data_IF_928255023647
#
_entry.id   IF_928255023647
#
_cell.length_a   1.000
_cell.length_b   1.000
_cell.length_c   1.000
_cell.angle_alpha   90.00
_cell.angle_beta   90.00
_cell.angle_gamma   90.00
#
_symmetry.space_group_name_H-M   'P 1'
#
loop_
_entity.id
_entity.type
_entity.pdbx_description
1 polymer ?
#
# COMPACT_ATOMS: atom_id res chain seq x y z
N UNK A 1 6.66 5.46 0.90
CA UNK A 1 6.39 5.11 1.57
C UNK A 1 5.16 4.50 1.48
N UNK A 2 5.24 3.02 2.15
CA UNK A 2 3.78 2.64 2.56
C UNK A 2 3.33 3.39 4.02
N UNK A 3 1.79 2.91 4.65
CA UNK A 3 1.61 3.64 5.58
C UNK A 3 0.94 5.41 5.84
N UNK A 4 0.97 5.52 4.42
CA UNK A 4 0.59 6.75 4.56
C UNK A 4 -1.28 7.40 4.84
N UNK A 5 -1.84 5.85 5.04
CA UNK A 5 -2.91 5.86 4.88
C UNK A 5 -4.35 6.74 4.39
N UNK A 6 -5.14 8.06 4.93
CA UNK A 6 -5.40 8.98 4.07
C UNK A 6 -4.03 10.04 4.56
N UNK A 7 -3.73 11.07 4.24
CA UNK A 7 -3.02 12.13 3.87
C UNK A 7 -3.72 13.86 4.20
N UNK A 8 -4.68 13.58 5.52
CA UNK A 8 -5.46 14.10 6.10
C UNK A 8 -5.51 14.29 7.65
N UNK A 9 -5.11 14.99 8.58
CA UNK A 9 -5.26 14.62 9.82
C UNK A 9 -6.58 14.56 10.46
N UNK A 10 -7.47 14.82 9.88
CA UNK A 10 -9.17 14.33 10.99
C UNK A 10 -9.12 13.31 10.48
N UNK A 11 -8.91 12.20 9.36
CA UNK A 11 -8.69 11.26 9.60
C UNK A 11 -7.69 10.62 10.23
N UNK A 12 -6.32 10.44 10.15
CA UNK A 12 -5.11 9.93 10.84
C UNK A 12 -5.51 10.43 12.58
N UNK A 13 -5.91 11.02 13.34
CA UNK A 13 -6.74 11.17 14.25
C UNK A 13 -7.49 10.24 14.69
N UNK A 14 -7.94 9.56 13.26
CA UNK A 14 -9.48 8.56 14.13
C UNK A 14 -8.87 7.03 13.97
N UNK A 15 -8.06 6.64 13.00
CA UNK A 15 -7.40 5.64 12.81
C UNK A 15 -6.04 5.30 12.94
N UNK A 16 -4.92 6.13 13.54
CA UNK A 16 -3.61 6.05 13.94
C UNK A 16 -3.27 7.34 14.58
N UNK A 17 -4.15 8.31 15.65
CA UNK A 17 -3.44 9.39 16.65
C UNK A 17 -1.88 9.14 16.93
N UNK A 18 -1.40 7.89 16.96
CA UNK A 18 -0.48 7.84 18.04
C UNK A 18 0.53 7.89 16.36
N UNK A 19 0.71 7.69 15.28
CA UNK A 19 1.85 7.82 13.92
C UNK A 19 2.04 9.26 13.88
N UNK A 20 3.23 9.40 12.60
CA UNK A 20 3.28 10.28 12.19
C UNK A 20 2.04 11.35 11.91
N UNK A 21 2.06 12.81 12.25
CA UNK A 21 1.04 14.05 11.07
C UNK A 21 1.20 13.51 9.53
N UNK A 22 0.28 14.44 8.94
CA UNK A 22 0.60 14.56 7.46
C UNK A 22 2.09 15.01 6.98
N UNK A 23 2.32 16.16 7.39
CA UNK A 23 3.01 17.20 7.48
C UNK A 23 4.55 15.86 7.54
N UNK A 24 4.66 15.56 8.67
CA UNK A 24 5.64 14.93 8.97
C UNK A 24 6.05 13.52 7.65
N UNK A 25 4.71 13.01 7.57
CA UNK A 25 5.31 11.82 6.61
C UNK A 25 5.59 12.44 5.25
N UNK A 26 5.10 13.78 4.65
CA UNK A 26 5.92 14.14 3.77
C UNK A 26 7.24 14.62 3.93
N UNK A 27 7.75 15.36 5.45
CA UNK A 27 9.17 15.42 5.23
C UNK A 27 9.96 14.15 5.35
N UNK A 28 9.51 12.71 5.82
CA UNK A 28 10.63 11.64 5.72
C UNK A 28 10.45 11.48 4.63
N UNK A 29 9.35 11.52 3.53
CA UNK A 29 9.30 10.82 2.45
C UNK A 29 10.03 12.09 1.40
N UNK A 30 10.58 13.47 1.51
CA UNK A 30 11.15 14.41 0.92
C UNK A 30 12.53 14.47 1.61
N UNK A 31 12.74 14.47 2.85
CA UNK A 31 14.30 13.58 3.19
C UNK A 31 14.52 12.28 2.70
N UNK A 32 13.81 11.29 1.85
CA UNK A 32 14.55 9.81 1.77
C UNK A 32 14.82 10.56 0.06
N UNK A 33 13.69 11.22 -0.31
CA UNK A 33 14.10 11.91 -1.84
C UNK A 33 15.10 12.50 -2.31
N UNK A 34 15.67 13.42 -1.12
CA UNK A 34 16.68 14.24 -1.09
C UNK A 34 18.21 13.49 -1.15
N UNK A 35 18.14 12.40 -0.42
CA UNK A 35 19.09 11.37 -0.48
C UNK A 35 19.49 10.62 -1.77
N UNK A 36 18.70 10.64 -2.77
CA UNK A 36 18.27 9.62 -3.78
C UNK A 36 18.02 8.53 -3.53
N UNK A 37 16.49 8.29 -2.53
CA UNK A 37 16.12 7.10 -2.72
C UNK A 37 14.72 7.41 -3.39
N UNK A 38 14.30 6.82 -4.52
CA UNK A 38 12.80 6.55 -5.08
C UNK A 38 11.98 5.89 -4.05
N UNK A 39 10.68 6.26 -4.28
CA UNK A 39 10.07 5.72 -2.92
C UNK A 39 7.81 5.55 -3.82
N UNK A 40 7.30 4.78 -2.96
CA UNK A 40 5.96 5.00 -3.54
C UNK A 40 4.85 5.52 -2.66
N UNK A 41 4.26 6.20 -3.53
CA UNK A 41 2.98 6.54 -2.95
C UNK A 41 1.69 5.70 -2.44
N UNK A 42 1.06 5.72 -1.47
CA UNK A 42 -0.22 4.42 -1.28
C UNK A 42 -1.11 5.34 -0.68
N UNK A 43 -2.48 5.04 -0.67
CA UNK A 43 -3.60 5.62 -0.07
C UNK A 43 -4.45 4.42 0.17
N UNK A 44 -4.82 4.15 1.42
CA UNK A 44 -5.51 3.31 2.07
C UNK A 44 -6.86 4.20 2.09
N UNK A 45 -8.23 3.26 1.48
CA UNK A 45 -9.56 4.61 1.25
C UNK A 45 -10.42 3.69 1.45
N UNK A 46 -11.79 4.41 1.95
CA UNK A 46 -12.68 3.36 1.82
C UNK A 46 -13.50 3.03 3.27
N UNK A 47 -12.59 3.95 4.24
CA UNK A 47 -13.30 3.43 5.52
C UNK A 47 -13.85 4.55 6.06
N UNK A 48 -12.99 5.67 6.62
CA UNK A 48 -13.87 6.68 7.93
C UNK A 48 -13.56 8.44 6.82
N UNK A 49 -12.83 7.58 5.88
CA UNK A 49 -12.63 8.90 4.96
C UNK A 49 -13.87 9.42 3.93
N UNK A 50 -13.40 10.38 2.96
CA UNK A 50 -14.27 11.01 2.36
C UNK A 50 -13.84 11.79 1.10
N UNK A 51 -14.11 11.74 0.00
CA UNK A 51 -13.95 12.31 -1.07
C UNK A 51 -12.98 13.74 -1.08
N UNK A 52 -13.44 14.49 -0.10
CA UNK A 52 -12.39 15.69 0.22
C UNK A 52 -11.28 15.59 0.26
N UNK A 53 -10.68 13.59 1.77
CA UNK A 53 -9.72 13.80 2.08
C UNK A 53 -9.07 13.14 1.12
N UNK A 54 -9.14 12.27 0.00
CA UNK A 54 -8.55 12.11 -0.60
C UNK A 54 -8.03 12.88 -1.72
N UNK A 55 -8.69 13.78 -1.99
CA UNK A 55 -8.34 14.88 -2.92
C UNK A 55 -7.12 15.43 -2.09
N UNK A 56 -7.15 15.86 -1.11
CA UNK A 56 -5.90 16.44 -0.48
C UNK A 56 -5.07 15.80 -0.23
N UNK A 57 -5.07 14.38 0.29
CA UNK A 57 -4.29 13.22 0.04
C UNK A 57 -2.82 13.19 -1.76
N UNK A 58 -4.07 13.44 -3.05
CA UNK A 58 -3.73 13.23 -3.93
C UNK A 58 -2.75 14.63 -4.47
N UNK A 59 -3.54 16.00 -3.73
CA UNK A 59 -2.52 17.17 -3.99
C UNK A 59 -1.77 17.08 -3.28
N UNK A 60 -1.36 16.32 -1.87
CA UNK A 60 -0.14 16.62 -1.08
C UNK A 60 0.90 15.53 -1.84
N UNK A 61 0.64 14.47 -2.27
CA UNK A 61 1.58 14.09 -2.94
C UNK A 61 1.89 14.57 -4.46
N UNK A 62 1.01 15.03 -5.13
CA UNK A 62 1.45 15.72 -5.90
C UNK A 62 2.60 16.86 -5.91
N UNK A 63 2.43 17.61 -5.15
CA UNK A 63 2.93 19.01 -4.50
C UNK A 63 4.86 18.27 -4.08
N UNK A 64 4.36 17.29 -3.63
CA UNK A 64 5.69 16.81 -3.15
C UNK A 64 6.75 16.05 -4.48
N UNK A 65 5.71 15.44 -5.08
CA UNK A 65 6.13 15.11 -6.57
C UNK A 65 6.64 16.16 -7.73
N UNK A 66 5.80 17.39 -7.69
CA UNK A 66 6.55 18.31 -8.54
C UNK A 66 8.08 18.75 -7.71
N UNK A 67 8.33 19.07 -6.37
CA UNK A 67 9.40 19.28 -6.05
C UNK A 67 10.63 18.33 -5.82
N UNK A 68 10.14 16.75 -5.98
CA UNK A 68 11.15 16.02 -5.61
C UNK A 68 11.44 15.00 -6.63
N UNK A 69 10.17 14.49 -7.40
CA UNK A 69 10.30 13.54 -8.29
C UNK A 69 10.69 12.69 -7.94
N UNK A 70 10.57 11.62 -6.84
CA UNK A 70 11.14 10.90 -5.73
C UNK A 70 10.38 9.96 -5.76
N UNK A 71 8.96 9.68 -6.26
CA UNK A 71 7.82 8.86 -6.31
C UNK A 71 8.00 7.98 -7.38
N UNK A 72 8.27 6.92 -7.87
CA UNK A 72 7.79 6.41 -9.05
C UNK A 72 6.58 5.63 -9.21
N UNK A 73 5.58 5.16 -8.51
CA UNK A 73 4.30 5.20 -8.32
C UNK A 73 3.01 5.28 -7.46
N UNK A 74 2.00 5.37 -7.81
CA UNK A 74 0.96 5.68 -7.05
C UNK A 74 0.00 4.02 -6.77
N UNK A 75 -0.11 3.92 -5.48
CA UNK A 75 -0.86 2.19 -5.04
C UNK A 75 -2.02 2.82 -4.17
N UNK A 76 -3.57 2.58 -5.04
CA UNK A 76 -4.79 2.68 -4.18
C UNK A 76 -4.67 1.50 -3.65
N UNK A 77 -5.20 1.44 -2.49
CA UNK A 77 -5.67 -0.21 -1.64
C UNK A 77 -6.59 0.28 -0.77
N UNK A 78 -7.98 -0.80 -1.00
CA UNK A 78 -9.51 -0.38 -1.12
C UNK A 78 -9.20 -1.44 0.71
N UNK A 79 -9.69 -0.73 1.39
CA UNK A 79 -9.80 -0.90 2.92
C UNK A 79 -10.70 -2.20 3.04
N UNK A 80 -9.91 -3.58 3.24
CA UNK A 80 -10.84 -4.42 3.87
C UNK A 80 -10.92 -4.60 5.18
N UNK A 81 -12.55 -4.83 6.04
CA UNK A 81 -12.72 -4.50 6.82
C UNK A 81 -13.02 -5.54 7.64
N UNK A 82 -13.06 -6.99 6.98
CA UNK A 82 -13.46 -8.88 7.66
C UNK A 82 -12.75 -8.95 9.00
N UNK A 83 -11.36 -8.37 9.41
CA UNK A 83 -10.73 -8.61 10.54
C UNK A 83 -10.40 -7.19 11.22
N UNK A 84 -10.83 -6.50 10.74
CA UNK A 84 -10.59 -4.89 11.43
C UNK A 84 -10.93 -4.62 12.64
N UNK A 85 -10.26 -4.16 13.68
CA UNK A 85 -10.55 -3.58 14.63
C UNK A 85 -12.05 -2.38 14.53
N UNK A 86 -11.76 -1.65 13.44
CA UNK A 86 -12.22 -0.42 13.93
C UNK A 86 -13.63 -0.57 13.25
N UNK A 87 -13.94 -1.55 12.59
CA UNK A 87 -14.88 -2.23 11.56
C UNK A 87 -15.64 -2.64 12.74
N UNK A 88 -14.84 -3.56 13.50
CA UNK A 88 -15.77 -4.74 14.28
C UNK A 88 -16.14 -3.65 15.41
N UNK A 89 -15.80 -2.81 15.89
CA UNK A 89 -16.60 -1.88 16.89
C UNK A 89 -17.33 -0.35 16.10
N UNK A 90 -18.03 -0.78 15.23
CA UNK A 90 -19.12 0.02 14.16
C UNK A 90 -18.14 1.26 13.83
N UNK A 91 -16.94 1.77 13.79
CA UNK A 91 -16.49 3.30 13.42
C UNK A 91 -15.79 3.08 12.18
N UNK A 92 -16.15 2.33 11.35
CA UNK A 92 -15.67 1.97 9.89
C UNK A 92 -16.58 1.99 9.32
N UNK A 93 -16.59 2.29 7.71
CA UNK A 93 -17.37 1.46 6.53
C UNK A 93 -16.45 0.04 6.29
N UNK A 94 -17.59 -1.00 5.61
CA UNK A 94 -16.58 -1.71 4.97
C UNK A 94 -15.96 -1.81 4.51
N UNK A 95 -15.52 -0.78 3.65
CA UNK A 95 -14.60 -0.55 2.58
C UNK A 95 -14.79 0.11 1.64
N UNK A 96 -14.37 0.44 0.24
CA UNK A 96 -15.08 1.37 -0.45
C UNK A 96 -15.96 0.48 -1.65
N UNK A 97 -17.03 1.30 -2.42
CA UNK A 97 -17.29 0.51 -2.88
C UNK A 97 -16.97 0.38 -4.53
N UNK A 98 -17.50 -1.06 -5.49
CA UNK A 98 -16.30 -1.18 -6.23
C UNK A 98 -16.50 0.18 -7.74
N UNK A 99 -17.35 1.20 -7.44
CA UNK A 99 -17.33 2.25 -8.28
C UNK A 99 -16.23 3.68 -7.88
N UNK A 100 -15.97 3.46 -6.20
CA UNK A 100 -15.33 4.24 -5.49
C UNK A 100 -13.49 3.91 -6.06
N UNK A 101 -13.60 2.49 -6.12
CA UNK A 101 -12.51 1.78 -6.35
C UNK A 101 -11.92 2.14 -7.49
N UNK A 102 -12.74 1.89 -8.41
CA UNK A 102 -12.04 2.25 -10.22
C UNK A 102 -11.74 3.81 -9.69
N UNK A 103 -12.70 4.67 -9.65
CA UNK A 103 -12.60 5.88 -9.86
C UNK A 103 -11.08 6.41 -9.30
N UNK A 104 -10.63 5.63 -8.08
CA UNK A 104 -9.14 5.75 -7.32
C UNK A 104 -8.14 5.06 -8.14
N UNK A 105 -8.81 4.79 -9.30
CA UNK A 105 -7.29 4.46 -10.24
C UNK A 105 -7.57 5.92 -10.96
N UNK A 106 -8.80 5.99 -11.98
CA UNK A 106 -8.91 6.87 -12.76
C UNK A 106 -8.51 8.46 -12.22
N UNK A 107 -9.31 8.88 -11.34
CA UNK A 107 -8.90 10.06 -11.02
C UNK A 107 -7.14 10.39 -10.54
N UNK A 108 -6.49 9.31 -9.87
CA UNK A 108 -4.49 9.44 -9.83
C UNK A 108 -4.40 10.22 -10.91
N UNK A 109 -4.91 9.25 -11.99
CA UNK A 109 -3.85 9.02 -13.45
C UNK A 109 -4.19 10.56 -14.15
N UNK A 110 -5.21 11.45 -13.99
CA UNK A 110 -5.69 12.59 -13.88
C UNK A 110 -5.11 13.66 -13.38
N UNK A 111 -5.18 13.79 -12.02
CA UNK A 111 -4.61 14.51 -11.15
C UNK A 111 -2.75 15.01 -11.16
N UNK A 112 -2.23 13.23 -11.79
CA UNK A 112 -0.93 12.84 -11.75
C UNK A 112 -0.48 13.50 -12.87
N UNK A 113 -0.91 13.26 -14.30
CA UNK A 113 -0.92 14.01 -15.56
C UNK A 113 0.16 13.43 -15.81
N UNK A 114 1.32 12.70 -15.59
CA UNK A 114 2.21 11.69 -16.16
C UNK A 114 3.74 12.48 -14.94
N UNK A 115 3.43 13.26 -13.94
CA UNK A 115 4.11 13.44 -12.70
C UNK A 115 4.48 12.02 -11.84
N UNK A 116 3.14 11.32 -11.76
CA UNK A 116 3.20 9.82 -11.16
C UNK A 116 3.00 9.18 -12.65
N UNK A 117 3.80 8.37 -13.43
CA UNK A 117 3.45 7.98 -14.59
C UNK A 117 3.04 6.48 -14.11
N UNK A 118 2.95 5.81 -13.00
CA UNK A 118 2.90 4.56 -12.77
C UNK A 118 1.79 4.65 -11.89
N UNK A 119 0.52 3.95 -11.87
CA UNK A 119 -0.60 3.49 -10.90
C UNK A 119 -1.19 1.79 -10.86
N UNK A 120 -0.26 1.54 -9.72
CA UNK A 120 -0.70 0.41 -9.54
C UNK A 120 -1.84 -0.21 -8.65
N UNK A 121 -2.38 -1.09 -9.24
CA UNK A 121 -3.67 -2.01 -9.10
C UNK A 121 -3.25 -3.38 -7.95
N UNK A 122 -3.45 -3.44 -6.92
CA UNK A 122 -3.11 -4.31 -6.29
C UNK A 122 -4.69 -5.46 -6.48
N UNK A 123 -4.32 -6.82 -7.02
CA UNK A 123 -5.02 -8.08 -7.55
C UNK A 123 -6.03 -8.48 -6.05
N UNK A 124 -4.41 -8.91 -5.23
CA UNK A 124 -4.87 -9.13 -3.75
C UNK A 124 -6.35 -8.19 -2.97
N UNK A 125 -6.39 -6.91 -3.40
CA UNK A 125 -7.41 -6.36 -2.84
C UNK A 125 -8.56 -6.00 -3.91
N UNK A 126 -8.57 -5.89 -4.86
CA UNK A 126 -9.26 -5.78 -6.03
C UNK A 126 -10.64 -6.76 -6.68
N UNK A 127 -9.43 -8.42 -6.32
CA UNK A 127 -9.69 -9.72 -6.97
C UNK A 127 -8.68 -9.45 -8.37
N UNK A 128 -8.80 -10.83 -9.20
CA UNK A 128 -8.32 -10.14 -10.85
C UNK A 128 -8.96 -9.71 -11.30
N UNK A 129 -10.32 -9.94 -11.58
CA UNK A 129 -11.64 -9.35 -12.45
C UNK A 129 -11.36 -7.90 -12.05
N UNK A 130 -11.22 -7.43 -10.70
CA UNK A 130 -11.23 -5.95 -10.77
C UNK A 130 -10.13 -5.23 -10.92
N UNK A 131 -9.00 -6.19 -10.61
CA UNK A 131 -7.83 -5.29 -11.09
C UNK A 131 -7.60 -5.07 -12.63
N UNK A 132 -8.06 -6.43 -13.48
CA UNK A 132 -7.96 -6.32 -14.90
C UNK A 132 -8.58 -5.18 -15.51
N UNK A 133 -9.79 -4.68 -14.75
CA UNK A 133 -11.51 -3.53 -14.98
C UNK A 133 -10.53 -2.34 -14.53
N UNK A 134 -9.75 -2.26 -13.42
CA UNK A 134 -8.79 -1.28 -13.33
C UNK A 134 -7.73 -1.28 -14.57
N UNK A 135 -7.02 -1.75 -15.00
CA UNK A 135 -6.26 -1.47 -16.04
C UNK A 135 -6.52 -0.37 -17.03
N UNK A 136 -7.93 -0.62 -17.54
CA UNK A 136 -9.26 -0.06 -18.45
C UNK A 136 -9.15 1.27 -17.36
N UNK A 137 -9.11 2.06 -16.52
CA UNK A 137 -9.40 2.77 -15.36
C UNK A 137 -8.43 3.29 -15.01
N UNK A 138 -7.09 3.67 -16.06
CA UNK A 138 -6.07 4.26 -15.58
C UNK A 138 -4.55 3.37 -14.75
N UNK A 139 -4.77 2.44 -14.62
CA UNK A 139 -3.55 1.96 -14.06
C UNK A 139 -2.78 1.29 -15.25
N UNK A 140 -1.81 1.05 -14.88
CA UNK A 140 -0.75 0.44 -15.91
C UNK A 140 0.35 -0.42 -15.29
N UNK A 141 -0.07 -0.96 -14.21
CA UNK A 141 0.55 -1.58 -13.39
C UNK A 141 -0.23 -2.44 -12.29
N UNK A 142 0.14 -4.16 -12.57
CA UNK A 142 -0.17 -4.78 -11.89
C UNK A 142 0.74 -5.20 -10.84
N UNK A 143 0.57 -5.33 -9.76
CA UNK A 143 1.46 -5.99 -8.75
C UNK A 143 1.49 -7.16 -8.87
N UNK A 144 2.86 -7.39 -8.50
CA UNK A 144 3.39 -9.07 -8.39
C UNK A 144 2.93 -10.41 -8.16
N UNK A 145 3.17 -11.57 -8.34
CA UNK A 145 2.68 -12.37 -7.09
C UNK A 145 3.18 -12.29 -6.19
N UNK A 146 1.99 -12.34 -4.76
CA UNK A 146 2.35 -12.59 -3.47
C UNK A 146 2.45 -14.39 -3.47
N UNK A 147 3.73 -14.22 -3.21
CA UNK A 147 3.93 -15.75 -2.46
C UNK A 147 3.69 -15.62 -0.74
N UNK A 148 2.81 -16.56 -0.26
CA UNK A 148 2.44 -16.39 0.83
C UNK A 148 2.34 -14.99 1.79
N UNK A 149 1.10 -15.03 1.09
CA UNK A 149 0.68 -13.43 2.36
C UNK A 149 0.02 -13.88 3.60
N UNK A 150 0.70 -13.65 4.30
CA UNK A 150 0.13 -13.78 5.78
C UNK A 150 -0.86 -12.58 6.39
N UNK A 151 -0.39 -11.11 5.44
CA UNK A 151 -0.88 -10.00 6.23
C UNK A 151 -2.44 -9.94 5.94
N UNK A 152 -2.66 -10.11 4.38
CA UNK A 152 -3.85 -9.99 4.08
C UNK A 152 -4.56 -10.60 4.10
N UNK A 153 -4.16 -12.20 4.30
CA UNK A 153 -5.26 -13.43 4.92
C UNK A 153 -6.12 -12.87 6.05
N UNK A 154 -4.40 -12.20 7.01
CA UNK A 154 -5.16 -12.17 8.26
C UNK A 154 -5.99 -10.41 8.45
N UNK A 155 -6.18 -10.05 7.45
CA UNK A 155 -7.20 -8.96 7.14
C UNK A 155 -8.68 -9.99 6.74
N UNK A 156 -8.34 -10.89 6.41
CA UNK A 156 -9.65 -11.59 5.72
C UNK A 156 -9.87 -11.41 3.97
N UNK A 157 -8.92 -11.12 2.75
CA UNK A 157 -9.28 -10.83 2.00
C UNK A 157 -8.85 -12.59 1.43
N UNK A 158 -10.06 -12.96 0.50
CA UNK A 158 -10.40 -14.27 -0.19
C UNK A 158 -9.36 -14.46 -1.05
N UNK A 159 -8.87 -13.75 -1.87
CA UNK A 159 -8.11 -13.49 -3.30
C UNK A 159 -7.03 -14.65 -3.16
N UNK A 160 -7.13 -15.86 -3.30
CA UNK A 160 -5.88 -16.54 -4.18
C UNK A 160 -4.63 -16.57 -2.97
N UNK A 161 -3.85 -17.38 -2.89
CA UNK A 161 -2.34 -18.07 -2.38
C UNK A 161 -1.40 -17.77 -3.09
N UNK A 162 -1.76 -17.22 -4.38
CA UNK A 162 -0.55 -16.52 -5.89
C UNK A 162 -1.72 -16.49 -6.75
N UNK A 163 -1.18 -15.87 -7.66
CA UNK A 163 -1.08 -15.20 -8.78
C UNK A 163 -0.10 -15.67 -10.02
N UNK A 164 -0.25 -16.81 -10.02
CA UNK A 164 1.62 -17.14 -11.07
C UNK A 164 2.03 -16.01 -12.29
N UNK A 165 3.28 -15.81 -12.11
CA UNK A 165 3.52 -14.88 -13.51
C UNK A 165 3.26 -15.43 -14.80
N UNK A 166 2.20 -17.00 -15.00
CA UNK A 166 2.30 -17.50 -16.28
C UNK A 166 0.83 -16.82 -16.27
N UNK A 167 0.29 -16.83 -15.45
CA UNK A 167 -1.54 -16.54 -15.47
C UNK A 167 -1.68 -15.11 -15.15
N UNK A 168 -0.86 -14.38 -14.88
CA UNK A 168 -0.58 -12.94 -14.85
C UNK A 168 -0.28 -12.43 -16.36
N UNK A 169 0.74 -12.85 -17.00
CA UNK A 169 0.73 -12.22 -18.49
C UNK A 169 -0.11 -12.97 -19.33
N UNK A 170 -0.69 -13.99 -19.08
CA UNK A 170 -1.77 -14.37 -20.23
C UNK A 170 -2.77 -13.74 -20.09
N UNK A 171 -3.37 -13.30 -18.78
CA UNK A 171 -4.42 -12.53 -18.58
C UNK A 171 -4.40 -10.93 -19.29
N UNK A 172 -3.01 -10.50 -18.64
CA UNK A 172 -3.01 -8.90 -19.55
C UNK A 172 -2.74 -9.27 -21.08
N UNK A 173 -2.57 -9.88 -21.68
CA UNK A 173 -2.67 -10.17 -23.02
C UNK A 173 -3.54 -10.71 -23.72
N UNK A 174 -4.60 -11.32 -22.98
CA UNK A 174 -5.74 -11.26 -23.22
C UNK A 174 -7.03 -10.33 -23.00
N UNK A 175 -6.36 -9.28 -22.33
CA UNK A 175 -6.70 -7.88 -22.43
C UNK A 175 -6.57 -7.06 -23.24
N UNK A 176 -5.64 -7.79 -24.71
CA UNK A 176 -4.82 -6.60 -25.29
C UNK A 176 -3.82 -5.97 -24.99
N UNK A 177 -3.61 -6.24 -23.87
CA UNK A 177 -1.90 -5.08 -23.17
C UNK A 177 -0.85 -6.27 -23.38
N UNK A 178 0.36 -5.50 -23.88
CA UNK A 178 1.95 -6.02 -23.61
C UNK A 178 1.90 -6.45 -21.62
N UNK A 179 2.06 -7.21 -21.84
CA UNK A 179 2.55 -7.73 -20.38
C UNK A 179 4.11 -7.16 -20.28
N UNK A 180 4.78 -6.92 -19.35
CA UNK A 180 6.35 -6.30 -18.94
C UNK A 180 6.27 -6.79 -17.35
N UNK A 181 7.37 -7.62 -17.34
CA UNK A 181 8.13 -8.01 -15.87
C UNK A 181 9.23 -6.94 -16.10
N UNK A 182 9.00 -5.64 -14.73
CA UNK A 182 9.33 -4.96 -14.07
C UNK A 182 10.24 -4.54 -12.89
N UNK A 183 11.75 -4.15 -12.93
CA UNK A 183 11.98 -3.69 -12.01
C UNK A 183 11.14 -2.78 -10.98
N UNK A 184 11.46 -2.37 -9.80
CA UNK A 184 11.12 -1.04 -8.81
C UNK A 184 10.92 0.19 -9.36
N UNK A 185 12.06 0.34 -10.50
CA UNK A 185 12.33 1.50 -11.61
C UNK A 185 11.79 1.45 -12.45
N UNK A 186 10.80 0.22 -13.10
CA UNK A 186 10.26 0.33 -13.96
C UNK A 186 11.06 0.05 -15.22
N UNK A 187 11.88 -0.17 -15.32
CA UNK A 187 13.11 -0.93 -16.34
C UNK A 187 12.59 -2.33 -16.35
N UNK A 188 13.21 -3.24 -17.63
CA UNK A 188 12.52 -4.36 -17.68
C UNK A 188 13.22 -5.34 -16.84
N UNK A 189 13.15 -6.48 -16.00
CA UNK A 189 13.03 -7.00 -15.40
C UNK A 189 14.16 -8.07 -15.90
N UNK A 190 15.73 -8.31 -14.90
CA UNK A 190 16.79 -9.20 -15.73
C UNK A 190 16.23 -10.25 -16.25
N UNK A 191 16.86 -11.07 -17.26
CA UNK A 191 16.59 -12.20 -17.65
C UNK A 191 16.64 -12.97 -16.64
N UNK A 192 17.73 -13.44 -15.81
CA UNK A 192 17.42 -14.54 -15.01
C UNK A 192 16.43 -14.47 -13.67
N UNK A 193 16.03 -13.15 -13.69
CA UNK A 193 14.69 -12.99 -12.95
C UNK A 193 13.33 -13.41 -13.18
N UNK A 194 13.63 -13.12 -14.13
CA UNK A 194 12.17 -13.65 -15.40
C UNK A 194 11.97 -15.22 -15.91
N UNK A 195 13.35 -15.97 -15.66
CA UNK A 195 13.41 -17.12 -15.64
C UNK A 195 12.99 -17.87 -14.94
N UNK A 196 13.51 -17.61 -13.44
CA UNK A 196 13.24 -17.90 -12.03
C UNK A 196 11.95 -17.65 -11.56
N UNK A 197 11.40 -16.76 -12.42
CA UNK A 197 9.70 -16.35 -11.96
C UNK A 197 8.58 -17.55 -12.72
N UNK A 198 8.97 -17.54 -14.31
CA UNK A 198 8.06 -18.30 -14.88
C UNK A 198 8.91 -19.53 -14.50
N UNK A 199 9.74 -20.24 -14.16
CA UNK A 199 10.08 -21.65 -13.43
C UNK A 199 9.82 -22.15 -12.04
N UNK A 200 9.29 -21.19 -10.98
CA UNK A 200 9.04 -21.33 -9.95
C UNK A 200 8.18 -22.52 -9.67
N UNK A 201 8.53 -23.72 -8.83
CA UNK A 201 7.79 -24.74 -8.33
C UNK A 201 6.77 -24.27 -7.93
N UNK A 202 5.33 -24.63 -7.59
CA UNK A 202 3.77 -24.91 -7.23
C UNK A 202 4.67 -24.68 -5.45
N UNK A 203 3.61 -23.26 -4.97
CA UNK A 203 3.78 -23.10 -3.45
C UNK A 203 3.46 -24.90 -2.84
N UNK A 204 3.78 -24.64 -1.81
CA UNK A 204 3.92 -25.76 -0.44
C UNK A 204 3.28 -25.16 0.48
N UNK A 205 2.16 -25.47 1.14
CA UNK A 205 1.21 -24.93 2.08
C UNK A 205 2.26 -25.00 3.50
N UNK A 206 1.92 -23.68 3.64
CA UNK A 206 2.43 -23.46 5.19
C UNK A 206 1.67 -24.04 6.15
N UNK A 207 2.06 -24.62 6.85
CA UNK A 207 1.69 -24.84 8.42
C UNK A 207 2.01 -23.82 9.23
N UNK A 208 1.34 -22.78 9.58
CA UNK A 208 1.33 -21.31 10.72
C UNK A 208 1.00 -22.34 11.62
N UNK A 209 2.21 -23.04 12.35
CA UNK A 209 2.44 -23.35 13.52
C UNK A 209 1.94 -22.03 14.52
N UNK A 210 0.60 -22.28 15.63
CA UNK A 210 0.56 -20.91 16.30
C UNK A 210 1.41 -20.52 17.43
N UNK A 211 2.22 -19.19 17.07
CA UNK A 211 2.89 -18.62 17.76
C UNK A 211 2.19 -18.28 19.26
N UNK A 212 2.69 -18.95 20.07
CA UNK A 212 2.26 -18.49 21.36
C UNK A 212 2.32 -16.97 21.74
N UNK A 213 0.53 -16.19 21.91
CA UNK A 213 0.40 -15.12 22.20
C UNK A 213 1.38 -14.29 23.12
N UNK A 214 1.99 -13.91 23.23
CA UNK A 214 2.73 -12.99 24.14
C UNK A 214 3.58 -11.55 23.16
N UNK A 215 2.14 -10.94 23.57
CA UNK A 215 2.62 -9.53 23.09
C UNK A 215 3.50 -8.80 24.16
N UNK A 216 4.68 -8.86 23.21
CA UNK A 216 5.67 -7.51 24.06
C UNK A 216 5.67 -6.32 23.80
N UNK A 217 5.26 -5.48 24.64
CA UNK A 217 4.89 -3.80 25.12
C UNK A 217 5.97 -3.04 23.75
N UNK A 218 5.00 -2.55 22.73
CA UNK A 218 6.15 -1.72 21.57
C UNK A 218 6.29 -0.24 22.43
N UNK A 219 6.28 -0.15 23.70
CA UNK A 219 7.05 1.36 24.28
C UNK A 219 8.67 0.94 23.92
N UNK A 220 8.80 2.10 23.23
CA UNK A 220 10.55 2.13 22.57
C UNK A 220 10.54 3.14 24.18
N UNK A 221 11.38 2.52 25.62
CA UNK A 221 11.73 3.63 26.52
C UNK A 221 12.66 4.10 25.92
N UNK A 222 11.95 5.15 26.23
CA UNK A 222 13.58 6.72 25.39
C UNK A 222 14.44 6.65 27.01
N UNK A 223 15.71 6.60 26.50
CA UNK A 223 16.31 6.55 27.65
C UNK A 223 17.04 7.86 28.38
N UNK A 224 16.09 8.97 28.15
CA UNK A 224 16.08 9.95 28.68
C UNK A 224 15.18 9.81 30.45
N UNK A 225 14.29 8.98 30.28
CA UNK A 225 13.16 8.43 30.83
C UNK A 225 13.75 7.68 32.31
N UNK A 226 14.89 7.38 32.33
CA UNK A 226 15.80 6.15 32.96
C UNK A 226 16.64 7.55 34.20
N UNK A 227 17.02 8.61 33.56
CA UNK A 227 17.73 9.65 34.33
C UNK A 227 16.94 10.66 35.38
N UNK A 228 15.36 10.84 34.94
CA UNK A 228 14.96 11.79 36.17
C UNK A 228 14.65 10.89 37.24
N UNK A 229 13.94 9.32 37.30
CA UNK A 229 14.00 8.48 38.33
C UNK A 229 14.92 8.30 38.99
N UNK A 230 16.46 8.44 38.94
CA UNK A 230 17.16 8.49 39.33
C UNK A 230 18.09 9.30 40.75
N UNK A 231 17.29 10.95 40.40
CA UNK A 231 17.45 11.65 40.90
C UNK A 231 16.30 12.62 42.28
N UNK A 232 15.10 11.54 42.06
CA UNK A 232 14.30 11.87 43.24
C UNK A 232 14.15 10.96 44.64
N UNK A 233 15.01 10.64 44.39
CA UNK A 233 14.98 9.79 45.82
C UNK A 233 15.91 9.76 46.65
N UNK A 234 17.07 10.92 46.34
CA UNK A 234 18.16 11.18 47.80
C UNK A 234 17.27 13.00 47.89
N UNK A 235 16.28 13.10 48.92
CA UNK A 235 16.12 14.19 49.89
C UNK A 235 14.98 14.27 50.61
#
# INVERSE_FOLDING_TARGET
GTAAEVLHDEVRQKICADKLNTEQWLEVMAAAHEVGFNTTATIMFGHVDRPRHWAAHLHAIRDLQEQSHGFTEFVPLPYVASEAPMYLKGKSRRGPSARETLLMHAVPRLVFNGAIQNIQTSWVKMGQRGAMVALNCGANDLGGSLMNESITRAAGAEHGQEWVPRQITAAVAAAGRQPRMRTTLYADAPEQQRIRAFEAADLTQIINTDAGKHQRSKVLQDARTEMQRSIGAET
#
